data_IF_668342142172
#
_entry.id   IF_668342142172
#
_cell.length_a   1.000
_cell.length_b   1.000
_cell.length_c   1.000
_cell.angle_alpha   90.00
_cell.angle_beta   90.00
_cell.angle_gamma   90.00
#
_symmetry.space_group_name_H-M   'P 1'
#
loop_
_entity.id
_entity.type
_entity.pdbx_description
1 polymer ?
#
# COMPACT_ATOMS: atom_id res chain seq x y z
N UNK A 1 -4.05 8.18 -5.20
CA UNK A 1 -3.46 7.20 -4.23
C UNK A 1 -2.42 6.30 -5.52
N UNK A 2 -1.22 7.10 -5.07
CA UNK A 2 -0.07 7.32 -6.29
C UNK A 2 1.08 6.97 -5.12
N UNK A 3 1.97 5.79 -4.90
CA UNK A 3 2.80 5.49 -4.57
C UNK A 3 3.96 5.71 -5.94
N UNK A 4 5.10 6.49 -5.73
CA UNK A 4 5.65 6.78 -6.76
C UNK A 4 6.92 5.02 -7.13
N UNK A 5 7.37 5.17 -8.14
CA UNK A 5 8.02 3.63 -8.24
C UNK A 5 9.11 3.73 -8.43
N UNK A 6 9.82 5.03 -8.10
CA UNK A 6 11.10 4.41 -7.58
C UNK A 6 11.92 3.43 -6.63
N UNK A 7 11.07 3.28 -5.54
CA UNK A 7 11.38 2.23 -4.58
C UNK A 7 10.73 1.50 -4.13
N UNK A 8 9.26 1.03 -4.47
CA UNK A 8 8.32 -0.30 -3.80
C UNK A 8 9.02 -1.54 -4.59
N UNK A 9 10.15 -2.02 -4.20
CA UNK A 9 10.62 -3.30 -4.88
C UNK A 9 10.30 -4.33 -5.47
N UNK A 10 8.04 -4.41 -4.52
CA UNK A 10 7.41 -5.70 -5.08
C UNK A 10 7.83 -6.94 -4.21
N UNK A 11 8.75 -7.26 -2.69
CA UNK A 11 9.09 -7.75 -1.46
C UNK A 11 8.28 -8.88 -1.18
N UNK A 12 6.99 -7.73 -1.18
CA UNK A 12 6.15 -8.96 -0.54
C UNK A 12 5.45 -9.04 0.87
N UNK A 13 6.50 -8.24 1.37
CA UNK A 13 6.92 -8.10 2.89
C UNK A 13 5.67 -7.59 3.62
N UNK A 14 5.23 -6.29 3.20
CA UNK A 14 4.06 -5.65 3.57
C UNK A 14 2.34 -6.74 3.49
N UNK A 15 2.15 -7.40 2.68
CA UNK A 15 0.98 -8.37 1.87
C UNK A 15 1.48 -9.33 3.62
N UNK A 16 2.31 -9.94 3.65
CA UNK A 16 2.44 -10.51 4.40
C UNK A 16 2.33 -10.84 5.74
N UNK A 17 2.72 -9.52 6.24
CA UNK A 17 2.92 -8.70 7.63
C UNK A 17 1.48 -7.99 7.48
N UNK A 18 0.15 -7.99 7.04
CA UNK A 18 -0.88 -7.54 7.29
C UNK A 18 -1.91 -8.62 8.30
N UNK A 19 -2.49 -8.14 9.27
CA UNK A 19 -2.72 -9.38 10.07
C UNK A 19 -4.59 -9.30 9.26
N UNK A 20 -4.68 -8.12 8.49
CA UNK A 20 -6.33 -8.36 7.99
C UNK A 20 -6.01 -8.35 6.62
N UNK A 21 -5.09 -8.32 6.11
CA UNK A 21 -4.60 -8.93 4.60
C UNK A 21 -5.48 -7.47 4.07
N UNK A 22 -5.06 -6.47 3.84
CA UNK A 22 -5.92 -4.75 3.69
C UNK A 22 -4.87 -4.55 2.36
N UNK A 23 -3.50 -5.50 2.21
CA UNK A 23 -2.85 -4.90 1.28
C UNK A 23 -3.31 -5.77 0.27
N UNK A 24 -2.83 -4.95 -1.36
CA UNK A 24 -2.79 -5.84 -2.14
C UNK A 24 -2.11 -5.18 -3.39
N UNK A 25 -1.77 -5.86 -4.49
CA UNK A 25 -0.69 -5.32 -5.61
C UNK A 25 -1.81 -5.02 -6.36
N UNK A 26 -1.75 -3.81 -6.60
CA UNK A 26 -2.56 -3.30 -7.84
C UNK A 26 -1.95 -3.43 -9.09
N UNK A 27 -2.39 -3.76 -10.23
CA UNK A 27 -2.40 -3.87 -11.80
C UNK A 27 -3.47 -3.20 -12.39
N UNK A 28 -2.37 -2.24 -13.24
CA UNK A 28 -2.37 -2.14 -14.87
C UNK A 28 -3.85 -2.89 -15.75
N UNK A 29 -4.94 -2.53 -16.56
CA UNK A 29 -5.34 -3.63 -17.71
C UNK A 29 -3.97 -4.06 -18.51
N UNK A 30 -2.96 -3.26 -18.83
CA UNK A 30 -1.68 -3.95 -19.49
C UNK A 30 -0.57 -4.76 -18.84
N UNK A 31 -1.30 -5.32 -17.46
CA UNK A 31 -1.14 -5.98 -16.26
C UNK A 31 0.94 -5.21 -16.13
N UNK A 32 0.84 -3.62 -16.19
CA UNK A 32 1.98 -3.11 -15.06
C UNK A 32 1.39 -2.65 -13.95
N UNK A 33 2.20 -3.74 -12.41
CA UNK A 33 2.48 -3.10 -11.70
C UNK A 33 3.01 -2.18 -10.91
N UNK A 34 3.92 -1.96 -9.69
CA UNK A 34 4.63 -1.52 -8.70
C UNK A 34 3.41 -0.20 -7.89
N UNK A 35 2.45 -0.54 -7.56
CA UNK A 35 1.62 0.31 -6.45
C UNK A 35 1.05 -0.47 -5.65
N UNK A 36 0.49 -0.63 -4.40
CA UNK A 36 -0.43 -1.08 -3.64
C UNK A 36 -1.78 -0.53 -3.26
N UNK A 37 -2.35 -0.88 -3.15
CA UNK A 37 -3.69 -0.57 -3.01
C UNK A 37 -4.46 -1.35 -1.12
N UNK A 38 -4.98 -0.47 -0.93
CA UNK A 38 -5.38 -0.65 0.71
C UNK A 38 -6.75 -0.78 0.46
N UNK A 39 -7.16 -2.20 1.41
CA UNK A 39 -8.48 -2.10 1.14
C UNK A 39 -9.15 -1.20 2.74
N UNK A 40 -10.85 -1.26 2.37
CA UNK A 40 -11.58 -0.46 3.35
C UNK A 40 -11.38 -1.05 4.97
N UNK A 41 -10.84 -2.16 5.16
CA UNK A 41 -10.98 -2.82 6.18
C UNK A 41 -9.64 -3.08 7.12
N UNK A 42 -8.90 -2.19 6.74
CA UNK A 42 -7.28 -1.58 7.05
C UNK A 42 -7.38 -1.01 8.71
N UNK A 43 -6.63 -1.13 9.06
CA UNK A 43 -6.99 -0.89 10.95
C UNK A 43 -6.10 0.02 11.11
N UNK A 44 -5.22 0.57 10.27
CA UNK A 44 -3.93 1.26 10.68
C UNK A 44 -3.46 0.89 11.59
N UNK A 45 -3.14 -0.46 11.86
CA UNK A 45 -2.26 -1.05 12.89
C UNK A 45 -0.46 -0.39 12.50
N UNK A 46 -0.14 -0.62 11.44
CA UNK A 46 1.44 0.34 11.16
C UNK A 46 2.49 -0.64 10.26
N UNK A 47 2.30 -2.07 11.47
CA UNK A 47 3.05 -3.23 10.40
C UNK A 47 3.59 -3.42 9.18
N UNK A 48 2.74 -2.86 8.24
CA UNK A 48 3.32 -2.70 6.65
C UNK A 48 4.88 -1.22 6.37
N UNK A 49 4.25 -0.63 7.56
CA UNK A 49 5.33 0.41 7.48
C UNK A 49 6.49 0.50 7.67
N UNK A 50 6.55 -0.77 9.31
CA UNK A 50 7.94 -1.39 10.13
C UNK A 50 8.21 -2.49 9.33
N UNK A 51 8.42 -3.27 8.41
CA UNK A 51 8.67 -4.03 7.76
C UNK A 51 8.60 -4.07 6.18
N UNK A 52 8.71 -2.34 6.17
CA UNK A 52 9.20 -2.03 4.42
C UNK A 52 10.47 -2.15 4.41
N UNK A 53 11.72 -2.68 3.67
CA UNK A 53 12.93 -2.85 3.46
C UNK A 53 14.06 -1.33 3.05
N UNK A 54 12.78 -1.10 2.46
CA UNK A 54 13.31 0.34 0.95
C UNK A 54 12.57 1.54 1.92
N UNK A 55 11.71 1.45 3.04
CA UNK A 55 11.18 2.80 3.87
C UNK A 55 10.34 3.69 2.97
N UNK A 56 8.93 3.01 1.97
CA UNK A 56 8.34 3.92 1.22
C UNK A 56 7.07 3.86 1.52
N UNK A 57 6.17 3.32 2.75
CA UNK A 57 5.12 3.05 3.08
C UNK A 57 4.55 3.89 3.92
N UNK A 58 4.25 4.73 3.89
CA UNK A 58 3.89 6.21 4.96
C UNK A 58 1.90 5.97 5.40
N UNK A 59 1.71 5.92 6.40
CA UNK A 59 0.50 6.15 7.38
C UNK A 59 -0.30 7.96 6.98
N UNK A 60 -1.35 7.96 6.05
CA UNK A 60 -1.93 9.09 5.95
C UNK A 60 -3.15 9.12 6.73
N UNK A 61 -3.75 10.14 7.19
CA UNK A 61 -4.93 9.71 7.89
C UNK A 61 -6.08 9.03 6.66
N UNK A 62 -6.86 8.44 7.09
CA UNK A 62 -7.86 8.29 6.00
C UNK A 62 -9.05 9.12 6.12
N UNK A 63 -8.41 9.71 4.54
CA UNK A 63 -8.96 11.03 3.95
C UNK A 63 -10.30 10.35 3.83
N UNK A 64 -11.96 10.71 4.60
CA UNK A 64 -12.99 11.17 4.20
C UNK A 64 -13.33 11.74 3.26
N UNK A 65 -13.55 10.98 2.09
CA UNK A 65 -14.52 10.85 0.18
C UNK A 65 -14.47 12.33 0.29
N UNK A 66 -13.86 12.94 0.05
CA UNK A 66 -14.06 14.78 -0.41
C UNK A 66 -13.22 14.92 -1.09
N UNK A 67 -12.82 14.99 -2.54
CA UNK A 67 -12.23 15.75 -3.46
C UNK A 67 -11.27 14.36 -4.18
N UNK A 68 -11.43 14.45 -5.23
CA UNK A 68 -10.77 13.74 -6.86
C UNK A 68 -9.57 15.16 -7.20
N UNK A 69 -8.48 14.46 -6.54
CA UNK A 69 -7.07 15.32 -7.13
C UNK A 69 -6.15 14.03 -7.18
#
# INVERSE_FOLDING_TARGET
MTVTIGACQGCGACLLTCPVHAIRPWVDQQGAGGRLVVLDHCTGCGECVEVCPVDVIEMVPAQTSGGWQ
#
